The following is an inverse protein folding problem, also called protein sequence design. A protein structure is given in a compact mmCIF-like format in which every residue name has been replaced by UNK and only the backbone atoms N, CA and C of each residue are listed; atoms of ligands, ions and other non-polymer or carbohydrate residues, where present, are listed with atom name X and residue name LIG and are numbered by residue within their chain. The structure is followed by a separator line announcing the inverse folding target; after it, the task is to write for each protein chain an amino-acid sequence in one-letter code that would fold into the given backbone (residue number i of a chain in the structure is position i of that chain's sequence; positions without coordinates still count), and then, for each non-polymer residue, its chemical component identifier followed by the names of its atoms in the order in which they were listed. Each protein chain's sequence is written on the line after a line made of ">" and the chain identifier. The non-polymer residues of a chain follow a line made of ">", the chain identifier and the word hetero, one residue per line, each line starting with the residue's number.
data_IF_980847942058
#
_entry.id   IF_980847942058
#
_cell.length_a   1.000
_cell.length_b   1.000
_cell.length_c   1.000
_cell.angle_alpha   90.00
_cell.angle_beta   90.00
_cell.angle_gamma   90.00
#
_symmetry.space_group_name_H-M   'P 1'
#
loop_
_entity.id
_entity.type
_entity.pdbx_description
1 polymer ?
#
# COMPACT_ATOMS: atom_id res chain seq x y z
N UNK A 1 -5.40 -3.27 0.97
CA UNK A 1 -5.87 -3.22 2.51
C UNK A 1 -4.97 -2.37 3.01
N UNK A 2 -5.64 -1.57 4.05
CA UNK A 2 -4.39 -1.08 5.13
C UNK A 2 -5.31 -1.06 6.59
N UNK A 3 -3.73 -0.96 7.65
CA UNK A 3 -4.24 -0.60 8.84
C UNK A 3 -3.51 0.25 9.38
N UNK A 4 -4.81 1.15 10.43
CA UNK A 4 -3.75 1.37 11.46
C UNK A 4 -3.15 1.37 12.82
N UNK A 5 -3.40 -0.15 12.94
CA UNK A 5 -2.78 -0.63 14.26
C UNK A 5 -1.11 -0.81 14.18
N UNK A 6 -0.51 -0.91 13.11
CA UNK A 6 0.81 -1.14 13.19
C UNK A 6 1.77 0.48 13.66
N UNK A 7 2.57 -0.34 14.74
CA UNK A 7 3.50 0.35 15.41
C UNK A 7 5.15 0.24 15.22
N UNK A 8 6.23 0.86 15.14
CA UNK A 8 7.35 0.70 15.23
C UNK A 8 7.75 1.91 16.19
N UNK A 9 8.64 1.16 17.53
CA UNK A 9 9.21 2.41 18.25
C UNK A 9 8.32 3.33 19.09
N UNK A 10 7.13 2.91 19.42
CA UNK A 10 5.97 4.00 19.73
C UNK A 10 5.45 4.70 18.62
N UNK A 11 5.38 4.53 17.09
CA UNK A 11 4.92 5.47 16.78
C UNK A 11 4.06 4.33 15.72
N UNK A 12 2.71 4.99 15.86
CA UNK A 12 1.77 4.11 15.14
C UNK A 12 1.93 4.80 13.28
N UNK A 13 2.10 4.16 12.49
CA UNK A 13 2.64 4.62 11.23
C UNK A 13 1.56 3.72 10.35
N UNK A 14 1.08 2.69 10.96
CA UNK A 14 -0.23 1.57 9.92
C UNK A 14 0.94 0.84 8.48
N UNK A 15 0.04 -0.06 8.21
CA UNK A 15 0.30 -0.90 7.14
C UNK A 15 -0.49 -0.82 6.24
N UNK A 16 0.16 -1.04 5.11
CA UNK A 16 -0.39 -1.17 4.04
C UNK A 16 -0.23 -2.39 3.02
N UNK A 17 -1.35 -3.36 2.34
CA UNK A 17 -0.52 -3.97 1.57
C UNK A 17 -1.64 -4.14 0.22
N UNK A 18 -0.77 -4.35 -1.21
CA UNK A 18 -1.55 -4.43 -1.96
C UNK A 18 -1.94 -5.99 -2.56
N UNK A 19 -3.71 -5.67 -2.75
CA UNK A 19 -3.86 -7.42 -3.13
C UNK A 19 -3.53 -7.79 -4.54
N UNK A 20 -2.97 -8.80 -4.69
CA UNK A 20 -2.43 -9.32 -6.05
C UNK A 20 -3.50 -10.52 -6.69
N UNK A 21 -4.21 -11.28 -5.77
CA UNK A 21 -5.43 -12.13 -6.24
C UNK A 21 -6.36 -12.06 -5.00
N UNK A 22 -7.93 -11.74 -5.33
CA UNK A 22 -8.82 -11.49 -4.37
C UNK A 22 -9.30 -13.17 -4.34
N UNK A 23 -9.30 -14.19 -5.61
CA UNK A 23 -9.64 -14.86 -5.52
C UNK A 23 -8.41 -16.45 -4.72
N UNK A 24 -7.01 -15.87 -4.99
CA UNK A 24 -6.15 -16.84 -3.88
C UNK A 24 -5.96 -16.13 -2.54
N UNK A 25 -6.73 -15.06 -2.40
CA UNK A 25 -6.82 -13.77 -1.01
C UNK A 25 -5.01 -13.87 -0.97
N UNK A 26 -4.10 -13.07 -1.48
CA UNK A 26 -3.07 -12.97 -1.78
C UNK A 26 -2.54 -11.54 -1.60
N UNK A 27 -1.86 -10.86 -1.34
CA UNK A 27 -1.49 -9.85 -0.65
C UNK A 27 -0.09 -9.71 -1.67
N UNK A 28 0.81 -8.48 -2.06
CA UNK A 28 1.78 -8.53 -1.55
C UNK A 28 2.54 -7.09 -0.73
N UNK A 29 3.52 -7.34 0.17
CA UNK A 29 3.62 -6.53 1.24
C UNK A 29 5.15 -6.38 1.67
N UNK A 30 5.85 -5.32 1.89
CA UNK A 30 6.77 -4.86 2.34
C UNK A 30 6.70 -4.57 3.48
N UNK A 31 7.42 -5.65 4.65
CA UNK A 31 6.73 -5.50 5.88
C UNK A 31 7.67 -4.89 6.75
N UNK A 32 9.11 -5.36 7.27
CA UNK A 32 10.01 -4.61 7.68
C UNK A 32 11.66 -4.92 7.27
N UNK A 33 12.16 -3.94 7.93
CA UNK A 33 13.96 -3.62 7.73
C UNK A 33 14.54 -5.37 7.32
N UNK A 34 15.01 -5.76 6.53
CA UNK A 34 15.79 -6.95 7.08
C UNK A 34 15.28 -7.98 6.35
N UNK A 35 13.59 -7.80 5.25
CA UNK A 35 12.73 -8.70 5.09
C UNK A 35 12.52 -8.18 3.69
N UNK A 36 12.52 -8.87 2.68
CA UNK A 36 12.09 -8.18 1.22
C UNK A 36 10.86 -8.56 1.19
N UNK A 37 10.26 -7.86 0.23
CA UNK A 37 8.40 -7.60 -0.23
C UNK A 37 8.17 -9.18 -0.39
N UNK A 38 7.46 -9.97 -0.06
CA UNK A 38 6.57 -10.76 -0.07
C UNK A 38 5.46 -11.33 -0.13
N UNK A 39 5.24 -11.99 -0.78
CA UNK A 39 3.34 -12.82 -1.23
C UNK A 39 2.99 -12.93 0.45
N UNK A 40 2.15 -12.60 1.05
CA UNK A 40 1.23 -13.00 2.32
C UNK A 40 -0.45 -13.44 1.69
N UNK A 41 -0.91 -13.91 2.98
CA UNK A 41 -2.47 -14.53 3.04
C UNK A 41 -3.33 -13.21 3.33
N UNK A 42 -4.20 -12.93 2.54
CA UNK A 42 -5.11 -11.85 3.02
C UNK A 42 -5.94 -12.55 4.86
N UNK A 43 -5.51 -13.68 5.04
CA UNK A 43 -6.07 -14.13 6.55
C UNK A 43 -5.23 -13.65 7.42
N UNK A 44 -4.22 -13.26 7.23
CA UNK A 44 -3.16 -12.93 8.42
C UNK A 44 -4.04 -11.06 8.69
N UNK A 45 -4.78 -10.57 7.79
CA UNK A 45 -5.27 -9.48 7.94
C UNK A 45 -6.34 -9.32 8.99
N UNK A 46 -7.19 -10.66 9.48
CA UNK A 46 -8.06 -10.95 10.35
C UNK A 46 -7.79 -10.78 11.82
N UNK A 47 -6.42 -10.59 11.86
CA UNK A 47 -6.22 -10.79 13.42
C UNK A 47 -5.62 -8.78 13.37
N UNK A 48 -5.77 -7.96 12.54
CA UNK A 48 -5.41 -7.23 12.96
C UNK A 48 -6.45 -6.00 13.77
N UNK A 49 -6.54 -5.50 14.99
CA UNK A 49 -7.87 -4.60 15.59
C UNK A 49 -8.78 -3.67 14.27
N UNK A 50 -8.01 -3.10 13.69
CA UNK A 50 -7.80 -1.89 12.60
C UNK A 50 -7.71 -2.76 10.92
N UNK A 51 -9.04 -2.72 10.34
CA UNK A 51 -8.46 -2.60 8.85
C UNK A 51 -9.38 -1.81 8.00
N UNK A 52 -8.97 -1.55 6.97
CA UNK A 52 -9.70 -0.98 5.64
C UNK A 52 -9.43 -1.13 4.69
N UNK A 53 -10.59 -1.89 3.31
CA UNK A 53 -10.50 -2.52 2.20
C UNK A 53 -10.41 -0.82 1.61
N UNK A 54 -9.65 -0.92 0.91
CA UNK A 54 -10.03 0.20 -0.67
C UNK A 54 -9.78 -0.50 -2.10
N UNK A 55 -10.58 0.42 -2.89
CA UNK A 55 -10.76 -0.09 -4.18
C UNK A 55 -10.75 1.02 -4.87
N UNK A 56 -10.11 1.02 -6.58
CA UNK A 56 -10.29 2.10 -7.64
C UNK A 56 -11.54 2.34 -7.56
N UNK A 57 -11.92 3.52 -7.97
CA UNK A 57 -12.92 4.13 -8.13
C UNK A 57 -13.69 3.53 -9.90
N UNK A 58 -14.98 3.57 -10.19
CA UNK A 58 -15.06 3.06 -11.09
C UNK A 58 -14.51 2.97 -12.90
N UNK A 59 -13.86 4.35 -12.77
CA UNK A 59 -13.48 4.87 -13.79
C UNK A 59 -11.54 4.75 -13.81
N UNK A 60 -11.29 4.33 -12.56
CA UNK A 60 -10.20 3.67 -12.65
C UNK A 60 -9.85 2.20 -12.37
N UNK A 61 -10.54 1.40 -12.76
CA UNK A 61 -10.76 -0.13 -12.40
C UNK A 61 -9.77 -0.91 -12.87
N UNK A 62 -9.47 -0.45 -14.24
CA UNK A 62 -8.87 -0.92 -15.15
C UNK A 62 -7.26 -1.04 -14.67
N UNK A 63 -6.71 0.52 -13.81
CA UNK A 63 -5.57 0.17 -13.35
C UNK A 63 -4.93 -0.33 -12.15
N UNK A 64 -6.16 -1.08 -11.99
CA UNK A 64 -5.99 -2.50 -11.34
C UNK A 64 -5.33 -3.69 -11.67
N UNK A 65 -5.13 -3.82 -12.16
CA UNK A 65 -4.80 -4.99 -13.24
C UNK A 65 -3.72 -4.74 -13.59
N UNK A 66 -3.25 -3.10 -14.10
CA UNK A 66 -2.00 -2.75 -14.84
C UNK A 66 -0.77 -2.68 -13.58
N UNK A 67 -1.76 -2.20 -12.67
CA UNK A 67 -0.40 -1.95 -11.32
C UNK A 67 -0.38 -3.18 -10.22
N UNK A 68 -1.21 -4.13 -10.50
CA UNK A 68 -0.62 -5.66 -10.23
C UNK A 68 0.24 -6.26 -10.72
N UNK A 69 0.49 -6.29 -12.47
CA UNK A 69 1.17 -6.43 -13.34
C UNK A 69 2.44 -6.10 -12.88
N UNK A 70 2.61 -4.50 -12.74
CA UNK A 70 3.82 -3.83 -12.35
C UNK A 70 4.62 -4.43 -11.21
N UNK A 71 3.95 -4.56 -9.91
CA UNK A 71 4.23 -4.76 -8.71
C UNK A 71 4.73 -6.36 -8.61
N UNK A 72 3.88 -7.29 -9.50
CA UNK A 72 4.48 -8.36 -9.55
C UNK A 72 6.28 -8.54 -10.39
N UNK A 73 6.46 -7.84 -11.65
CA UNK A 73 7.19 -8.14 -11.86
C UNK A 73 8.53 -7.13 -11.23
N UNK A 74 8.36 -5.92 -10.56
CA UNK A 74 9.51 -4.97 -10.38
C UNK A 74 9.45 -4.84 -8.65
N UNK A 75 8.25 -5.18 -7.96
CA UNK A 75 8.03 -5.14 -6.44
C UNK A 75 8.06 -6.35 -5.21
N UNK A 76 8.22 -7.25 -6.00
CA UNK A 76 8.35 -8.25 -5.67
C UNK A 76 9.75 -8.66 -5.33
N UNK A 77 9.99 -9.67 -3.94
CA UNK A 77 11.54 -9.65 -3.84
C UNK A 77 12.22 -8.92 -3.56
N UNK A 78 12.27 -7.60 -3.48
CA UNK A 78 13.06 -6.59 -3.41
C UNK A 78 13.04 -6.02 -1.60
N UNK A 79 14.68 -5.01 -1.27
CA UNK A 79 14.49 -4.57 0.13
C UNK A 79 13.30 -4.26 0.46
N UNK A 80 13.73 -4.16 1.66
CA UNK A 80 12.73 -2.94 2.77
C UNK A 80 13.38 -1.64 2.71
N UNK A 81 13.27 -0.67 2.35
CA UNK A 81 13.52 0.97 2.31
C UNK A 81 12.52 1.73 2.72
N UNK A 82 12.81 2.08 4.53
CA UNK A 82 11.96 3.33 4.69
C UNK A 82 12.18 4.16 4.66
N UNK A 83 13.51 4.91 3.61
CA UNK A 83 13.59 6.04 3.28
C UNK A 83 13.14 6.19 1.52
N UNK A 84 12.26 5.17 1.37
CA UNK A 84 12.34 5.83 -0.54
C UNK A 84 11.61 6.46 -0.61
N UNK A 85 12.05 7.34 -1.75
CA UNK A 85 11.31 8.65 -2.59
C UNK A 85 12.30 9.78 -1.60
N UNK A 86 13.06 9.40 -0.73
CA UNK A 86 13.62 11.08 0.24
C UNK A 86 14.97 11.27 -0.77
N UNK A 87 16.10 10.39 -1.07
CA UNK A 87 17.05 10.52 -1.71
C UNK A 87 17.38 10.18 -3.18
N UNK A 88 15.78 9.45 -3.96
CA UNK A 88 16.09 8.69 -5.24
C UNK A 88 14.75 10.23 -5.82
N UNK A 89 14.70 9.81 -6.71
CA UNK A 89 13.36 9.79 -7.55
C UNK A 89 12.35 8.76 -6.59
N UNK A 90 11.11 9.26 -6.52
CA UNK A 90 10.85 8.71 -5.57
C UNK A 90 9.31 7.63 -6.45
N UNK A 91 8.94 7.90 -8.14
CA UNK A 91 8.79 7.02 -8.54
C UNK A 91 9.73 6.47 -9.69
N UNK A 92 10.37 4.44 -9.30
CA UNK A 92 11.16 4.19 -10.17
C UNK A 92 10.73 3.27 -10.77
N UNK A 93 11.13 2.74 -12.24
CA UNK A 93 10.46 1.86 -13.05
C UNK A 93 11.15 0.31 -12.45
N UNK A 94 12.50 0.10 -11.79
CA UNK A 94 12.73 -0.93 -11.69
C UNK A 94 13.43 -0.30 -10.04
N UNK A 95 12.74 -0.50 -8.89
CA UNK A 95 13.00 0.53 -7.41
C UNK A 95 14.10 -0.35 -6.76
N UNK A 96 15.28 -0.26 -6.33
CA UNK A 96 16.15 -0.80 -5.37
C UNK A 96 15.84 -1.22 -4.00
N UNK A 97 14.48 -0.98 -3.60
CA UNK A 97 13.78 -1.49 -2.29
C UNK A 97 12.69 -0.49 -1.79
N UNK A 98 11.54 -0.90 -1.54
CA UNK A 98 10.35 -0.42 -1.07
C UNK A 98 9.78 -0.33 0.68
N UNK A 99 8.75 0.58 0.86
CA UNK A 99 7.90 0.51 1.92
C UNK A 99 6.53 0.35 2.09
N UNK A 100 5.90 -0.35 2.59
CA UNK A 100 4.43 -0.69 2.78
C UNK A 100 3.58 0.35 1.73
N UNK A 101 3.50 1.08 2.10
CA UNK A 101 2.63 2.49 1.56
C UNK A 101 3.01 2.74 0.15
N UNK A 102 4.68 3.24 0.10
CA UNK A 102 5.74 3.34 -1.44
C UNK A 102 5.26 2.07 -2.04
N UNK A 103 4.98 1.13 -2.07
CA UNK A 103 4.98 -0.51 -2.77
C UNK A 103 3.43 -0.05 -3.12
N UNK A 104 2.26 0.26 -2.67
CA UNK A 104 1.23 0.55 -3.17
C UNK A 104 0.93 1.33 -4.48
N UNK A 105 1.57 2.19 -4.14
CA UNK A 105 1.54 3.80 -4.41
C UNK A 105 2.28 3.77 -5.65
N UNK A 106 3.38 2.67 -5.41
CA UNK A 106 4.73 3.15 -7.16
C UNK A 106 3.65 2.10 -7.86
N UNK A 107 2.99 0.86 -7.49
CA UNK A 107 2.19 -0.03 -8.07
C UNK A 107 1.46 0.85 -9.16
N UNK A 108 0.25 1.79 -8.42
CA UNK A 108 -0.41 2.15 -8.98
C UNK A 108 0.03 3.27 -9.59
N UNK A 109 1.46 4.07 -9.45
CA UNK A 109 1.87 5.32 -10.06
C UNK A 109 2.32 4.96 -11.57
N UNK A 110 2.57 3.52 -11.71
CA UNK A 110 3.06 2.63 -13.03
C UNK A 110 2.27 3.15 -14.11
N UNK A 111 0.81 3.28 -13.43
CA UNK A 111 -0.31 2.97 -14.63
C UNK A 111 -0.37 4.80 -14.24
N UNK A 112 0.49 5.95 -14.14
CA UNK A 112 -0.22 7.05 -14.01
C UNK A 112 -1.05 7.42 -13.29
N UNK A 113 -1.93 6.95 -12.04
CA UNK A 113 -2.52 7.18 -10.47
C UNK A 113 -1.53 7.18 -9.72
N UNK A 114 -1.82 8.49 -9.45
CA UNK A 114 -1.08 9.04 -8.15
C UNK A 114 -2.23 8.90 -6.55
N UNK A 115 -1.87 8.01 -6.20
CA UNK A 115 -2.36 7.66 -4.92
C UNK A 115 -1.94 8.72 -3.31
N UNK A 116 -0.88 8.98 -3.94
CA UNK A 116 -0.02 10.47 -2.79
C UNK A 116 -0.82 11.45 -2.54
N UNK A 117 -1.90 11.85 -1.62
CA UNK A 117 -3.21 12.69 -1.31
C UNK A 117 -2.34 13.67 -0.83
N UNK A 118 -0.88 13.89 -0.18
CA UNK A 118 -0.04 15.38 0.00
C UNK A 118 0.76 15.48 -0.71
N UNK A 119 1.10 14.62 -1.58
CA UNK A 119 2.24 14.80 -2.72
C UNK A 119 3.57 15.54 -1.79
N UNK A 120 4.08 14.75 -0.57
CA UNK A 120 5.09 14.74 -0.18
C UNK A 120 6.44 13.96 -0.80
N UNK A 121 7.35 13.79 -0.14
CA UNK A 121 8.49 12.88 -0.46
C UNK A 121 7.83 11.33 0.01
N UNK A 122 7.85 11.27 1.01
CA UNK A 122 6.79 9.84 1.58
C UNK A 122 5.95 9.53 1.61
N UNK A 123 5.49 8.37 0.39
CA UNK A 123 4.31 8.16 0.52
C UNK A 123 4.00 7.66 2.13
N UNK A 124 2.65 7.76 2.61
CA UNK A 124 2.38 7.06 3.78
C UNK A 124 1.15 6.12 4.02
N UNK A 125 0.42 5.64 4.69
CA UNK A 125 -0.67 4.86 4.78
C UNK A 125 -1.72 6.02 4.83
N UNK A 126 -1.72 7.16 5.42
CA UNK A 126 -2.65 8.08 5.48
C UNK A 126 -3.07 8.60 4.16
N UNK A 127 -1.89 8.63 3.11
CA UNK A 127 -2.00 9.51 1.92
C UNK A 127 -2.87 8.40 1.07
N UNK A 128 -2.88 7.02 1.15
CA UNK A 128 -3.62 6.11 0.21
C UNK A 128 -4.77 5.95 1.31
N UNK A 129 -5.21 6.15 2.42
CA UNK A 129 -6.37 6.25 3.09
C UNK A 129 -7.06 7.51 2.37
N UNK A 130 -6.59 8.60 2.18
CA UNK A 130 -7.20 9.75 1.83
C UNK A 130 -7.30 10.22 0.21
N UNK A 131 -6.42 9.41 -0.68
CA UNK A 131 -6.33 9.45 -1.97
C UNK A 131 -8.12 9.56 -2.72
N UNK A 132 -7.95 10.33 -3.32
CA UNK A 132 -9.21 11.12 -3.97
C UNK A 132 -9.60 9.89 -5.22
N UNK A 133 -8.53 9.04 -5.63
CA UNK A 133 -8.77 7.89 -6.34
C UNK A 133 -9.51 6.50 -6.11
N UNK A 134 -9.72 6.74 -4.61
CA UNK A 134 -10.17 5.53 -4.03
C UNK A 134 -11.29 5.31 -3.11
N UNK A 135 -12.00 4.89 -3.67
CA UNK A 135 -13.45 4.08 -2.82
C UNK A 135 -12.84 3.31 -1.69
N UNK A 136 -13.98 3.60 -0.38
CA UNK A 136 -13.81 2.39 1.06
C UNK A 136 -14.65 1.26 0.74
N UNK A 137 -14.14 0.40 0.97
CA UNK A 137 -15.48 -0.95 0.43
C UNK A 137 -16.15 -1.10 1.80
N UNK A 138 -15.06 -1.62 2.25
CA UNK A 138 -15.43 -2.31 4.05
C UNK A 138 -14.35 -1.65 4.76
N UNK A 139 -14.62 -0.79 6.20
CA UNK A 139 -14.06 -0.57 7.19
C UNK A 139 -14.18 -1.69 8.75
N UNK A 140 -13.60 -2.24 9.28
CA UNK A 140 -13.23 -2.63 10.51
C UNK A 140 -12.88 -2.05 11.66
N UNK A 141 -13.09 -2.12 12.45
CA UNK A 141 -12.57 -1.06 13.92
C UNK A 141 -11.98 0.36 13.74
N UNK A 142 -12.79 1.04 12.89
CA UNK A 142 -11.83 2.15 12.54
C UNK A 142 -13.39 3.09 12.19
N UNK A 143 -13.82 4.09 12.43
CA UNK A 143 -15.02 5.61 12.13
C UNK A 143 -14.78 5.22 10.35
N UNK A 144 -15.68 5.04 9.78
CA UNK A 144 -15.93 5.38 8.24
C UNK A 144 -15.97 6.64 7.91
N UNK A 145 -16.25 7.91 9.15
CA UNK A 145 -16.24 9.02 8.94
C UNK A 145 -15.14 9.87 9.19
N UNK A 146 -13.98 8.90 9.81
CA UNK A 146 -12.55 9.37 10.31
C UNK A 146 -11.87 8.67 10.25
N UNK A 147 -11.80 8.06 9.08
CA UNK A 147 -10.69 6.74 8.81
C UNK A 147 -9.19 7.04 9.20
N UNK A 148 -8.51 8.30 8.48
CA UNK A 148 -7.49 8.55 9.67
C UNK A 148 -7.58 10.17 9.43
N UNK A 149 -7.54 10.36 11.18
CA UNK A 149 -7.57 10.98 11.88
C UNK A 149 -5.91 11.80 11.68
#
# INVERSE_FOLDING_TARGET
>A
LLTRSMRSFGWRHGHAALVTSAAAGQTLEAISLGVDSTYQSTNGWRDWPTFMLLRPKPEYREKAAQAVAFANEHLAGIPYNLVAGIFTSKFQEAPGGTQCAHLVWEAYQSTGLDLDSDGGKIVTVKDLANSEYLDVVQVFGVDPEEIWP
#
